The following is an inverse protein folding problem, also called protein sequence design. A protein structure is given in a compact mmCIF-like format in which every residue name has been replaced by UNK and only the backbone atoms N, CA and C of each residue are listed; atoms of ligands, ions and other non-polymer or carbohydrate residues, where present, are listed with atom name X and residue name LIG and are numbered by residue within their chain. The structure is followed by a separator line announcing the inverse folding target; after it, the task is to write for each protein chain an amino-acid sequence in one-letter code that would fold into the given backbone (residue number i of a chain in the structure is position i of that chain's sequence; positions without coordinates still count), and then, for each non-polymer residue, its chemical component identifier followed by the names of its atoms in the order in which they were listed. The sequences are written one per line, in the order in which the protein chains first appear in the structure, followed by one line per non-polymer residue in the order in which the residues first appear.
data_IF_654875257490
#
_entry.id   IF_654875257490
#
_cell.length_a   1.000
_cell.length_b   1.000
_cell.length_c   1.000
_cell.angle_alpha   90.00
_cell.angle_beta   90.00
_cell.angle_gamma   90.00
#
_symmetry.space_group_name_H-M   'P 1'
#
loop_
_entity.id
_entity.type
_entity.pdbx_description
1 polymer ?
#
# COMPACT_ATOMS: atom_id res chain seq x y z
N UNK A 1 18.89 -1.83 7.29
CA UNK A 1 17.97 -0.59 7.24
C UNK A 1 17.52 -0.03 6.18
N UNK A 2 16.88 0.12 5.48
CA UNK A 2 16.30 0.83 4.67
C UNK A 2 15.78 2.41 4.58
N UNK A 3 16.34 3.41 5.26
CA UNK A 3 15.74 4.39 6.27
C UNK A 3 15.88 5.37 4.49
N UNK A 4 15.16 6.74 5.22
CA UNK A 4 15.45 7.93 4.26
C UNK A 4 16.87 8.33 3.53
N UNK A 5 17.91 7.80 4.30
CA UNK A 5 19.57 8.35 3.81
C UNK A 5 19.63 7.15 2.66
N UNK A 6 19.54 5.83 3.35
CA UNK A 6 19.69 4.71 2.36
C UNK A 6 19.29 5.30 1.12
N UNK A 7 18.15 5.55 0.67
CA UNK A 7 16.98 5.86 -0.41
C UNK A 7 17.86 6.99 -1.49
N UNK A 8 18.39 7.68 -0.46
CA UNK A 8 19.00 8.91 -0.87
C UNK A 8 20.32 8.53 -1.78
N UNK A 9 21.09 7.69 -1.23
CA UNK A 9 22.59 7.13 -1.47
C UNK A 9 22.57 6.11 -2.61
N UNK A 10 21.10 5.35 -2.51
CA UNK A 10 20.89 4.18 -3.75
C UNK A 10 19.91 4.39 -4.50
N UNK A 11 20.04 6.09 -4.98
CA UNK A 11 18.66 6.65 -5.66
C UNK A 11 19.37 5.52 -7.39
N UNK A 12 19.70 5.04 -7.70
CA UNK A 12 20.02 4.52 -9.18
C UNK A 12 19.62 2.95 -8.50
N UNK A 13 18.93 2.81 -7.89
CA UNK A 13 18.81 1.75 -7.34
C UNK A 13 17.12 1.44 -7.68
N UNK A 14 16.36 2.35 -7.18
CA UNK A 14 14.89 2.41 -7.45
C UNK A 14 14.47 3.61 -8.29
N UNK A 15 15.09 4.83 -8.97
CA UNK A 15 14.75 5.51 -9.97
C UNK A 15 15.87 5.92 -10.95
N UNK A 16 15.16 6.07 -11.89
CA UNK A 16 15.50 5.70 -13.31
C UNK A 16 14.32 7.29 -14.50
N UNK A 17 14.96 8.06 -14.57
CA UNK A 17 14.67 8.70 -15.67
C UNK A 17 14.88 9.06 -17.16
N UNK A 18 15.23 7.49 -18.07
CA UNK A 18 15.42 7.14 -19.25
C UNK A 18 14.31 7.41 -20.01
N UNK A 19 14.19 7.56 -21.12
CA UNK A 19 12.94 8.14 -21.82
C UNK A 19 13.20 6.28 -22.86
N UNK A 20 13.75 5.45 -22.59
CA UNK A 20 14.05 4.72 -23.43
C UNK A 20 13.90 2.93 -22.80
N UNK A 21 13.02 3.09 -21.70
CA UNK A 21 12.70 1.33 -21.48
C UNK A 21 11.80 0.38 -22.15
N UNK A 22 12.32 -0.63 -23.31
CA UNK A 22 11.03 -1.68 -23.54
C UNK A 22 10.70 -2.09 -22.60
N UNK A 23 9.47 -3.02 -23.13
CA UNK A 23 8.49 -3.72 -21.65
C UNK A 23 9.61 -4.51 -21.26
N UNK A 24 10.49 -5.26 -21.52
CA UNK A 24 11.22 -6.69 -20.87
C UNK A 24 12.38 -5.72 -19.75
N UNK A 25 12.87 -4.52 -19.97
CA UNK A 25 14.04 -3.94 -19.03
C UNK A 25 13.01 -3.00 -18.27
N UNK A 26 11.55 -2.82 -18.45
CA UNK A 26 11.05 -2.52 -17.49
C UNK A 26 10.59 -3.39 -16.63
N UNK A 27 9.97 -4.32 -17.32
CA UNK A 27 9.96 -5.39 -15.92
C UNK A 27 11.13 -6.09 -15.22
N UNK A 28 12.21 -6.41 -15.44
CA UNK A 28 13.34 -6.26 -15.17
C UNK A 28 13.91 -5.26 -13.71
N UNK A 29 13.91 -4.13 -14.30
CA UNK A 29 13.75 -3.19 -13.28
C UNK A 29 12.77 -3.30 -11.95
N UNK A 30 11.63 -3.13 -12.60
CA UNK A 30 10.61 -3.14 -11.59
C UNK A 30 11.09 -4.59 -10.30
N UNK A 31 10.70 -5.83 -11.06
CA UNK A 31 11.30 -6.98 -10.34
C UNK A 31 12.50 -6.56 -9.27
N UNK A 32 13.45 -6.02 -9.73
CA UNK A 32 15.20 -6.14 -9.23
C UNK A 32 14.52 -4.66 -8.04
N UNK A 33 14.60 -3.19 -8.25
CA UNK A 33 14.10 -2.56 -7.69
C UNK A 33 13.22 -2.88 -7.02
N UNK A 34 11.73 -3.41 -6.88
CA UNK A 34 10.74 -3.42 -5.76
C UNK A 34 11.43 -4.72 -5.13
N UNK A 35 12.07 -5.86 -5.35
CA UNK A 35 12.52 -6.63 -4.47
C UNK A 35 13.68 -6.32 -3.40
N UNK A 36 15.02 -5.15 -3.79
CA UNK A 36 15.97 -5.04 -3.27
C UNK A 36 15.88 -3.33 -2.55
N UNK A 37 14.87 -2.55 -2.95
CA UNK A 37 14.77 -1.43 -2.38
C UNK A 37 13.21 -1.23 -2.07
N UNK A 38 12.34 -2.14 -2.11
CA UNK A 38 11.01 -1.92 -1.92
C UNK A 38 9.77 -1.43 -3.31
N UNK A 39 10.55 -0.39 -4.13
CA UNK A 39 9.48 0.02 -4.93
C UNK A 39 10.56 0.72 -6.33
N UNK A 40 10.30 0.98 -6.85
CA UNK A 40 10.81 1.39 -8.28
C UNK A 40 9.70 2.99 -8.98
N UNK A 41 10.60 3.80 -9.40
CA UNK A 41 9.53 5.23 -9.85
C UNK A 41 10.49 5.13 -11.43
N UNK A 42 9.91 4.90 -11.98
CA UNK A 42 10.10 5.59 -13.81
C UNK A 42 9.54 6.89 -14.04
N UNK A 43 10.73 7.58 -14.49
CA UNK A 43 10.13 8.95 -14.81
C UNK A 43 10.36 8.76 -16.64
N UNK A 44 8.73 8.37 -17.47
CA UNK A 44 8.86 8.45 -18.21
C UNK A 44 8.20 9.58 -19.12
N UNK A 45 7.69 10.66 -18.47
CA UNK A 45 7.48 12.00 -18.97
C UNK A 45 6.15 11.56 -20.03
N UNK A 46 5.67 10.34 -19.71
CA UNK A 46 4.68 10.12 -20.73
C UNK A 46 3.27 10.19 -20.07
N UNK A 47 2.11 10.65 -20.33
CA UNK A 47 1.07 10.43 -19.56
C UNK A 47 0.48 9.11 -20.38
N UNK A 48 0.33 7.85 -19.71
CA UNK A 48 -0.99 6.86 -20.48
C UNK A 48 -2.16 6.96 -20.31
N UNK A 49 -2.98 6.46 -21.21
CA UNK A 49 -4.76 6.02 -21.23
C UNK A 49 -4.55 4.75 -19.67
N UNK A 50 -6.09 5.14 -19.20
CA UNK A 50 -6.05 3.84 -18.74
C UNK A 50 -6.05 2.30 -19.49
N UNK A 51 -6.35 2.40 -20.54
CA UNK A 51 -5.95 1.12 -21.37
C UNK A 51 -4.87 0.68 -21.43
N UNK A 52 -4.03 1.84 -21.92
CA UNK A 52 -2.63 1.47 -21.91
C UNK A 52 -1.90 0.99 -20.47
N UNK A 53 -2.02 1.52 -19.76
CA UNK A 53 -1.66 1.12 -18.36
C UNK A 53 -2.11 -0.10 -18.00
N UNK A 54 -3.23 -0.29 -18.13
CA UNK A 54 -3.69 -1.80 -17.97
C UNK A 54 -2.88 -2.95 -18.74
N UNK A 55 -3.10 -2.60 -20.24
CA UNK A 55 -1.89 -3.23 -21.13
C UNK A 55 -0.87 -3.66 -20.06
N UNK A 56 0.06 -2.30 -20.18
CA UNK A 56 1.53 -2.28 -19.20
C UNK A 56 1.65 -3.30 -18.16
N UNK A 57 0.56 -2.57 -17.20
CA UNK A 57 0.34 -3.86 -16.02
C UNK A 57 0.07 -5.46 -16.14
N UNK A 58 -0.68 -5.56 -17.38
CA UNK A 58 -0.75 -7.02 -17.37
C UNK A 58 0.44 -7.87 -17.79
N UNK A 59 1.31 -6.90 -18.47
CA UNK A 59 2.81 -7.85 -18.26
C UNK A 59 3.77 -7.93 -18.04
N UNK A 60 3.49 -7.60 -16.25
CA UNK A 60 3.95 -7.36 -15.56
C UNK A 60 3.35 -8.41 -14.10
N UNK A 61 2.11 -8.61 -14.18
CA UNK A 61 1.02 -9.22 -13.49
C UNK A 61 -0.28 -9.31 -13.71
N UNK A 62 -1.37 -10.02 -12.62
CA UNK A 62 -2.45 -10.31 -12.79
C UNK A 62 -2.94 -8.86 -12.46
N UNK A 63 -3.84 -8.29 -13.13
CA UNK A 63 -4.71 -7.04 -12.75
C UNK A 63 -5.93 -7.08 -11.68
N UNK A 64 -6.24 -6.46 -10.63
CA UNK A 64 -7.25 -7.04 -9.30
C UNK A 64 -7.70 -6.29 -9.28
N UNK A 65 -9.07 -6.35 -9.16
CA UNK A 65 -10.04 -5.53 -9.17
C UNK A 65 -10.15 -4.89 -7.85
N UNK A 66 -10.24 -3.22 -7.99
CA UNK A 66 -10.31 -2.58 -6.69
C UNK A 66 -11.47 -1.92 -5.80
N UNK A 67 -12.63 -2.66 -5.78
CA UNK A 67 -13.97 -2.00 -5.95
C UNK A 67 -14.87 -3.56 -6.42
N UNK A 68 -16.29 -3.78 -5.97
CA UNK A 68 -16.64 -4.37 -5.86
C UNK A 68 -17.89 -4.41 -7.27
N UNK A 69 -17.10 -3.43 -7.98
CA UNK A 69 -18.29 -2.97 -9.28
C UNK A 69 -17.28 -3.76 -10.54
N UNK A 70 -16.00 -4.09 -9.77
CA UNK A 70 -14.63 -4.64 -11.08
C UNK A 70 -13.81 -3.25 -11.46
N UNK A 71 -13.41 -2.58 -10.86
CA UNK A 71 -12.53 -1.37 -11.31
C UNK A 71 -10.82 -2.02 -10.82
N UNK A 72 -10.59 -2.02 -12.12
CA UNK A 72 -9.06 -2.39 -12.31
C UNK A 72 -8.01 -1.41 -12.67
N UNK A 73 -8.42 -0.45 -13.06
CA UNK A 73 -7.63 1.36 -12.80
C UNK A 73 -8.47 2.14 -12.20
N UNK A 74 -8.36 2.41 -10.83
CA UNK A 74 -8.73 3.62 -10.01
C UNK A 74 -8.23 4.54 -9.95
N UNK A 75 -9.11 5.89 -10.22
CA UNK A 75 -8.78 7.09 -10.06
C UNK A 75 -8.71 7.11 -8.64
N UNK A 76 -7.09 7.99 -8.41
CA UNK A 76 -7.22 8.59 -7.20
C UNK A 76 -7.16 9.96 -6.92
N UNK A 77 -8.63 11.03 -6.92
CA UNK A 77 -8.42 12.36 -6.84
C UNK A 77 -9.47 12.49 -5.68
N UNK A 78 -9.83 13.85 -5.49
CA UNK A 78 -10.47 13.91 -4.57
C UNK A 78 -11.85 14.62 -4.96
N UNK A 79 -12.67 14.13 -4.56
CA UNK A 79 -14.24 13.79 -4.69
C UNK A 79 -15.36 14.59 -4.24
N UNK A 80 -14.75 15.67 -3.13
CA UNK A 80 -15.27 16.70 -2.07
C UNK A 80 -16.28 15.70 -1.00
N UNK A 81 -15.56 14.53 -0.67
CA UNK A 81 -17.02 14.41 0.24
C UNK A 81 -15.97 14.48 1.87
N UNK A 82 -17.12 15.15 2.23
CA UNK A 82 -17.39 14.73 3.85
C UNK A 82 -16.64 13.51 4.40
N UNK A 83 -16.08 13.39 5.68
CA UNK A 83 -16.19 12.11 6.37
C UNK A 83 -17.01 11.76 6.64
N UNK A 84 -18.53 12.19 7.17
CA UNK A 84 -19.85 11.86 7.02
C UNK A 84 -20.47 11.54 5.93
N UNK A 85 -20.05 11.48 4.73
CA UNK A 85 -20.55 10.84 3.68
C UNK A 85 -20.30 9.43 3.67
N UNK A 86 -21.06 8.33 3.32
CA UNK A 86 -20.75 7.18 2.93
C UNK A 86 -19.95 6.90 1.98
N UNK A 87 -19.93 7.69 1.03
CA UNK A 87 -18.94 7.52 0.03
C UNK A 87 -17.51 7.94 0.17
N UNK A 88 -17.63 8.68 1.14
CA UNK A 88 -16.06 8.78 1.55
C UNK A 88 -14.83 7.71 1.61
N UNK A 89 -13.72 8.10 1.17
CA UNK A 89 -13.28 6.99 1.11
C UNK A 89 -11.64 7.81 1.32
N UNK A 90 -10.46 7.18 2.13
CA UNK A 90 -9.08 8.26 2.06
C UNK A 90 -8.73 8.44 0.50
N UNK A 91 -8.29 7.36 -0.20
CA UNK A 91 -7.94 7.46 -1.27
C UNK A 91 -8.92 8.84 -1.80
N UNK A 92 -9.99 8.91 -1.92
CA UNK A 92 -11.13 10.17 -2.73
C UNK A 92 -10.98 11.01 -2.29
N UNK A 93 -9.76 11.80 -0.98
CA UNK A 93 -10.19 13.22 -0.57
C UNK A 93 -8.59 13.60 -0.69
N UNK A 94 -8.80 15.13 -0.08
CA UNK A 94 -7.62 15.69 0.06
C UNK A 94 -6.77 15.94 1.45
N UNK A 95 -7.06 15.00 1.86
CA UNK A 95 -6.70 14.95 3.66
C UNK A 95 -5.62 13.97 3.45
N UNK A 96 -4.71 14.51 4.34
CA UNK A 96 -3.58 13.59 4.75
C UNK A 96 -4.07 12.09 5.42
N UNK A 97 -3.32 10.62 4.60
CA UNK A 97 -3.74 9.36 4.74
C UNK A 97 -2.92 9.27 6.16
N UNK A 98 -3.40 8.05 6.74
CA UNK A 98 -2.27 7.22 7.50
C UNK A 98 -1.20 6.49 7.20
N UNK A 99 0.11 5.90 7.24
CA UNK A 99 0.58 4.77 6.40
C UNK A 99 0.12 3.40 6.47
N UNK A 100 0.08 2.99 5.43
CA UNK A 100 -1.24 1.76 5.26
C UNK A 100 -0.60 0.84 4.39
N UNK A 101 -0.86 -0.50 4.02
CA UNK A 101 -0.84 -1.14 2.91
C UNK A 101 -2.39 -1.47 2.25
N UNK A 102 -2.12 -1.79 0.85
CA UNK A 102 -3.40 -2.05 -0.04
C UNK A 102 -3.25 -3.50 -0.10
N UNK A 103 -4.66 -3.96 -0.51
CA UNK A 103 -4.54 -5.53 -0.59
C UNK A 103 -4.61 -5.82 -2.08
N UNK A 104 -2.72 -6.07 -2.52
CA UNK A 104 -1.92 -6.91 -3.73
C UNK A 104 -0.72 -7.02 -3.15
N UNK A 105 0.23 -7.56 -4.05
CA UNK A 105 1.13 -8.00 -3.87
C UNK A 105 2.34 -6.42 -4.41
N UNK A 106 1.73 -5.99 -5.83
CA UNK A 106 2.36 -5.18 -5.98
C UNK A 106 1.36 -3.71 -6.49
N UNK A 107 1.49 -2.36 -6.29
CA UNK A 107 1.03 -1.10 -6.17
C UNK A 107 1.63 -0.28 -7.57
N UNK A 108 0.80 0.21 -8.16
CA UNK A 108 1.15 0.87 -9.16
C UNK A 108 0.46 2.56 -9.45
N UNK A 109 1.27 2.91 -9.07
CA UNK A 109 1.27 4.37 -9.48
C UNK A 109 1.54 5.15 -10.20
N UNK A 110 0.62 6.05 -11.28
CA UNK A 110 0.34 6.88 -12.67
C UNK A 110 0.11 7.92 -12.16
N UNK A 111 0.95 8.67 -12.37
CA UNK A 111 0.35 10.20 -11.63
C UNK A 111 0.08 10.92 -13.28
N UNK A 112 -1.20 11.56 -13.54
CA UNK A 112 -1.55 12.38 -14.88
C UNK A 112 -1.40 13.94 -14.50
N UNK A 113 -1.86 14.19 -12.95
CA UNK A 113 -1.69 15.73 -12.66
C UNK A 113 -1.24 15.70 -10.96
N UNK A 114 -0.35 16.01 -10.51
CA UNK A 114 0.35 16.53 -9.49
C UNK A 114 -0.84 17.41 -8.85
N UNK A 115 -0.93 17.83 -7.54
CA UNK A 115 -1.31 19.15 -7.07
C UNK A 115 -0.33 19.87 -6.86
N UNK A 116 -0.87 21.12 -7.01
CA UNK A 116 0.28 22.53 -6.98
C UNK A 116 0.84 22.56 -5.14
N UNK A 117 0.49 22.07 -4.31
CA UNK A 117 0.57 22.31 -2.77
C UNK A 117 0.35 20.73 -2.50
N UNK A 118 1.07 20.25 -1.29
CA UNK A 118 1.15 19.25 -0.73
C UNK A 118 1.00 18.01 -1.87
N UNK A 119 0.50 16.27 -1.36
CA UNK A 119 0.37 15.74 -2.07
C UNK A 119 1.23 14.61 -2.37
N UNK A 120 2.62 15.08 -1.59
CA UNK A 120 3.81 14.45 -1.38
C UNK A 120 3.39 12.82 -1.18
N UNK A 121 3.66 11.83 -1.65
CA UNK A 121 3.43 10.34 -1.23
C UNK A 121 4.94 9.87 -0.17
N UNK A 122 4.44 9.33 0.48
CA UNK A 122 5.74 8.94 1.83
C UNK A 122 5.67 7.32 1.41
N UNK A 123 6.57 6.95 1.79
CA UNK A 123 7.01 5.64 2.06
C UNK A 123 8.41 4.92 3.21
N UNK A 124 7.80 4.03 3.49
CA UNK A 124 8.36 3.30 4.72
C UNK A 124 8.61 1.99 4.40
N UNK A 125 9.82 1.50 4.39
CA UNK A 125 10.15 -0.43 4.13
C UNK A 125 9.94 -1.14 5.73
N UNK A 126 9.54 -2.12 5.84
CA UNK A 126 8.87 -2.95 6.92
C UNK A 126 10.15 -2.82 7.66
N UNK A 127 11.53 -3.52 7.49
CA UNK A 127 12.42 -3.69 8.17
C UNK A 127 12.52 -2.66 8.80
N UNK A 128 12.95 -1.49 8.22
CA UNK A 128 13.34 -0.16 9.08
C UNK A 128 12.14 0.04 10.18
N UNK A 129 10.45 -0.29 10.11
CA UNK A 129 9.86 -0.30 10.98
C UNK A 129 10.24 -1.06 11.79
N UNK A 130 10.35 -2.50 11.20
CA UNK A 130 10.38 -3.84 12.30
C UNK A 130 11.63 -3.32 13.16
N UNK A 131 13.11 -3.26 12.74
CA UNK A 131 14.12 -2.95 13.70
C UNK A 131 13.78 -1.38 14.55
N UNK A 132 13.46 -0.80 14.16
CA UNK A 132 13.26 0.31 15.19
C UNK A 132 12.21 0.24 16.23
N UNK A 133 11.26 -0.72 16.01
CA UNK A 133 10.45 -0.95 17.28
C UNK A 133 11.05 -2.35 18.12
N UNK A 134 11.66 -2.89 17.24
CA UNK A 134 12.59 -4.11 18.48
C UNK A 134 13.88 -3.48 19.04
N UNK A 135 14.01 -2.32 18.85
CA UNK A 135 14.91 -1.32 19.44
C UNK A 135 14.42 -0.91 20.04
N UNK A 136 13.50 -0.19 20.19
CA UNK A 136 12.54 0.99 21.37
C UNK A 136 11.49 0.64 22.13
N UNK A 137 10.47 -0.48 21.51
CA UNK A 137 9.54 -1.01 22.18
C UNK A 137 9.01 -2.45 21.47
N UNK A 138 10.00 -3.39 22.12
CA UNK A 138 10.39 -4.77 21.77
C UNK A 138 8.48 -5.37 22.09
N UNK A 139 8.06 -4.54 23.35
CA UNK A 139 6.75 -5.57 23.77
C UNK A 139 5.67 -4.67 22.64
N UNK A 140 5.68 -4.10 22.14
CA UNK A 140 4.63 -3.95 21.21
C UNK A 140 5.18 -4.04 19.82
N UNK A 141 5.99 -4.23 19.25
CA UNK A 141 6.24 -5.48 18.37
C UNK A 141 5.99 -7.01 18.32
N UNK A 142 5.82 -7.49 19.70
CA UNK A 142 4.99 -9.07 20.27
C UNK A 142 3.54 -8.65 19.66
N UNK A 143 3.03 -7.40 19.98
CA UNK A 143 1.62 -6.90 19.94
C UNK A 143 1.46 -7.27 18.48
N UNK A 144 2.10 -6.33 17.92
CA UNK A 144 1.95 -6.12 16.34
C UNK A 144 2.31 -7.67 15.48
N UNK A 145 2.83 -8.66 15.98
CA UNK A 145 3.00 -10.53 15.78
C UNK A 145 1.81 -10.95 16.06
N UNK A 146 1.00 -10.36 17.08
CA UNK A 146 -0.43 -11.11 17.52
C UNK A 146 -1.48 -10.64 16.50
N UNK A 147 -2.57 -11.58 16.48
CA UNK A 147 -3.92 -10.97 15.32
C UNK A 147 -4.35 -9.90 16.14
N UNK A 148 -4.80 -8.70 15.13
CA UNK A 148 -5.96 -8.10 14.94
C UNK A 148 -7.20 -8.48 14.38
N UNK A 149 -7.96 -7.86 14.72
CA UNK A 149 -9.77 -7.74 14.19
C UNK A 149 -9.86 -6.74 13.04
N UNK A 150 -10.20 -7.33 11.86
CA UNK A 150 -9.97 -5.97 10.52
C UNK A 150 -11.31 -6.01 10.60
N UNK A 151 -12.25 -5.21 9.71
CA UNK A 151 -13.46 -5.03 9.33
C UNK A 151 -13.37 -5.56 8.05
N UNK A 152 -14.49 -6.40 7.22
CA UNK A 152 -14.31 -6.72 6.11
C UNK A 152 -15.16 -6.13 5.42
N UNK A 153 -14.62 -5.02 4.02
CA UNK A 153 -15.31 -4.42 3.89
C UNK A 153 -16.51 -4.65 2.84
N UNK A 154 -17.06 -6.05 2.85
CA UNK A 154 -18.03 -6.52 1.91
C UNK A 154 -18.42 -8.09 2.73
N UNK A 155 -19.52 -7.72 3.21
CA UNK A 155 -20.00 -9.13 3.31
C UNK A 155 -19.55 -9.94 1.87
N UNK A 156 -19.01 -11.09 2.70
CA UNK A 156 -18.50 -12.40 1.18
C UNK A 156 -19.90 -13.15 1.82
N UNK A 157 -20.89 -13.51 1.03
CA UNK A 157 -22.00 -14.09 1.30
C UNK A 157 -21.52 -15.66 1.45
N UNK A 158 -20.51 -16.04 1.71
CA UNK A 158 -20.21 -17.71 2.03
C UNK A 158 -19.59 -17.11 3.09
N UNK A 159 -18.92 -16.10 3.73
CA UNK A 159 -18.37 -15.96 5.42
C UNK A 159 -19.22 -14.78 5.92
N UNK A 160 -19.83 -15.75 6.68
CA UNK A 160 -20.61 -14.92 7.87
C UNK A 160 -20.52 -13.91 8.88
N UNK A 161 -19.13 -14.15 9.12
CA UNK A 161 -18.18 -12.94 9.74
C UNK A 161 -17.54 -11.62 9.53
N UNK A 162 -18.13 -10.76 9.84
CA UNK A 162 -18.47 -9.47 9.58
C UNK A 162 -16.63 -8.89 9.59
N UNK A 163 -15.87 -9.99 10.49
CA UNK A 163 -14.07 -9.43 10.16
C UNK A 163 -13.22 -10.52 9.92
N UNK A 164 -12.01 -10.17 9.67
CA UNK A 164 -10.98 -11.60 9.52
C UNK A 164 -10.13 -11.13 10.43
N UNK A 165 -9.01 -12.23 11.15
CA UNK A 165 -8.03 -12.15 11.70
C UNK A 165 -6.35 -12.22 11.18
N UNK A 166 -5.61 -11.35 11.47
CA UNK A 166 -4.32 -11.32 10.69
C UNK A 166 -3.56 -10.41 12.00
N UNK A 167 -1.96 -10.50 11.73
CA UNK A 167 -1.31 -9.90 12.28
C UNK A 167 -1.05 -8.65 11.84
N UNK A 168 -0.39 -7.60 12.07
CA UNK A 168 0.07 -6.25 11.19
C UNK A 168 1.86 -7.18 10.54
N UNK A 169 2.33 -7.37 11.37
CA UNK A 169 3.60 -8.36 10.99
C UNK A 169 3.54 -9.94 11.08
N UNK A 170 3.87 -10.31 9.34
CA UNK A 170 3.60 -11.77 9.13
C UNK A 170 5.03 -12.30 9.25
N UNK A 171 5.49 -12.86 8.49
CA UNK A 171 6.63 -13.59 8.71
C UNK A 171 7.66 -12.69 8.59
N UNK A 172 8.27 -13.40 9.74
CA UNK A 172 9.50 -12.39 10.05
C UNK A 172 11.00 -13.04 9.15
N UNK A 173 10.90 -13.58 8.19
CA UNK A 173 11.77 -13.99 7.22
C UNK A 173 11.85 -12.78 5.98
N UNK A 174 10.57 -12.84 5.67
CA UNK A 174 10.13 -11.64 3.99
C UNK A 174 9.71 -10.46 4.75
N UNK A 175 9.57 -10.17 6.19
CA UNK A 175 9.04 -8.84 6.74
C UNK A 175 7.80 -8.43 6.13
N UNK A 176 6.53 -9.37 5.86
CA UNK A 176 5.42 -9.33 5.64
C UNK A 176 5.01 -8.05 6.42
N UNK A 177 3.87 -6.71 5.70
CA UNK A 177 3.93 -6.12 6.50
C UNK A 177 1.98 -6.05 5.81
N UNK A 178 0.73 -5.66 6.55
CA UNK A 178 -0.13 -5.49 6.48
C UNK A 178 -1.15 -4.38 7.66
N UNK A 179 -1.14 -3.12 7.10
CA UNK A 179 -1.77 -2.25 7.98
C UNK A 179 -2.78 -1.46 7.13
N UNK A 180 -3.88 -1.27 8.30
CA UNK A 180 -5.31 -0.85 7.71
C UNK A 180 -5.99 -0.62 9.01
N UNK A 181 -4.88 0.49 9.47
CA UNK A 181 -5.38 1.14 10.97
C UNK A 181 -7.14 1.24 10.87
N UNK A 182 -7.65 1.86 9.90
CA UNK A 182 -9.43 2.05 9.63
C UNK A 182 -10.22 0.71 9.90
N UNK A 183 -9.79 -0.22 9.06
CA UNK A 183 -10.14 -1.54 9.32
C UNK A 183 -10.39 -2.21 10.96
N UNK A 184 -9.30 -1.84 11.17
CA UNK A 184 -9.11 -2.41 13.13
C UNK A 184 -10.05 -1.07 13.76
N UNK A 185 -9.76 -0.17 13.63
CA UNK A 185 -10.91 0.61 14.50
C UNK A 185 -12.32 0.62 13.80
N UNK A 186 -12.47 0.21 12.62
CA UNK A 186 -14.11 -0.41 12.47
C UNK A 186 -14.64 -1.39 12.86
N UNK A 187 -13.65 -2.28 13.14
CA UNK A 187 -14.03 -3.83 13.75
C UNK A 187 -14.55 -3.47 14.97
N UNK A 188 -13.23 -2.90 16.07
CA UNK A 188 -13.73 -2.52 17.16
C UNK A 188 -14.87 -1.75 17.70
N UNK A 189 -15.31 -1.07 17.01
CA UNK A 189 -16.71 0.23 16.33
C UNK A 189 -18.13 -1.05 17.04
N UNK A 190 -17.38 -1.91 17.07
CA UNK A 190 -18.86 -3.62 16.55
C UNK A 190 -19.12 -4.13 18.20
N UNK A 191 -20.40 -3.82 19.28
CA UNK A 191 -20.27 -3.65 20.22
C UNK A 191 -19.99 -5.24 20.86
N UNK A 192 -20.42 -6.27 19.56
CA UNK A 192 -20.34 -7.71 19.92
C UNK A 192 -18.64 -7.89 20.26
N UNK A 193 -17.82 -7.07 19.10
CA UNK A 193 -16.22 -7.47 19.26
C UNK A 193 -16.08 -6.95 20.85
N UNK A 194 -14.42 -7.61 21.37
CA UNK A 194 -13.58 -6.91 21.92
C UNK A 194 -13.17 -5.90 22.10
N UNK A 195 -13.08 -5.15 22.77
CA UNK A 195 -12.33 -3.54 22.51
C UNK A 195 -10.56 -3.83 22.31
N UNK A 196 -10.02 -3.11 21.35
CA UNK A 196 -8.56 -2.83 21.71
C UNK A 196 -7.88 -2.92 23.17
N UNK A 197 -6.75 -3.71 23.52
CA UNK A 197 -6.18 -3.34 24.68
C UNK A 197 -5.35 -2.39 24.25
N UNK A 198 -4.86 -1.74 26.04
CA UNK A 198 -4.10 -0.65 25.88
C UNK A 198 -2.66 -0.55 24.82
N UNK A 199 -2.13 -1.81 25.20
CA UNK A 199 -1.06 -2.27 24.24
C UNK A 199 -1.10 -2.06 23.06
N UNK A 200 -2.63 -2.51 22.59
CA UNK A 200 -2.69 -2.96 20.53
C UNK A 200 -3.00 -1.17 20.21
N UNK A 201 -3.94 -0.33 21.21
CA UNK A 201 -3.50 1.11 20.79
C UNK A 201 -2.38 1.35 20.96
N UNK A 202 -1.86 1.55 21.58
CA UNK A 202 -0.33 1.96 21.77
C UNK A 202 0.71 1.55 20.86
N UNK A 203 0.30 0.30 20.26
CA UNK A 203 1.34 -0.16 18.98
C UNK A 203 0.86 0.50 17.71
N UNK A 204 -0.57 0.32 17.93
CA UNK A 204 -1.01 1.00 16.51
C UNK A 204 -0.19 2.35 16.32
N UNK A 205 -0.37 3.30 17.43
CA UNK A 205 -0.14 5.04 17.39
C UNK A 205 1.56 4.45 17.24
N UNK A 206 2.50 3.98 17.80
CA UNK A 206 3.64 3.80 17.68
C UNK A 206 4.25 3.37 16.09
N UNK A 207 3.63 2.74 15.87
CA UNK A 207 3.95 2.30 14.33
C UNK A 207 3.60 3.65 13.38
N UNK A 208 2.98 4.26 13.29
CA UNK A 208 2.30 5.68 12.79
C UNK A 208 3.38 6.43 13.24
N UNK A 209 3.89 7.09 14.71
CA UNK A 209 4.76 7.82 15.00
C UNK A 209 5.77 7.39 14.07
N UNK A 210 6.67 6.37 14.28
CA UNK A 210 8.23 5.79 13.37
C UNK A 210 8.11 6.28 11.99
N UNK A 211 6.70 5.92 11.61
CA UNK A 211 6.60 6.03 10.29
C UNK A 211 6.80 7.96 10.11
N UNK A 212 6.11 8.87 10.12
CA UNK A 212 6.44 10.24 10.32
C UNK A 212 7.56 10.63 10.71
N UNK A 213 8.47 9.76 11.19
CA UNK A 213 9.81 10.57 11.35
C UNK A 213 10.32 10.64 10.02
N UNK A 214 11.16 12.29 9.73
CA UNK A 214 11.64 12.41 9.03
C UNK A 214 12.65 12.24 7.91
N UNK A 215 13.76 10.80 8.92
CA UNK A 215 15.03 10.11 8.95
C UNK A 215 14.57 8.73 8.23
N UNK A 216 13.10 8.32 8.60
CA UNK A 216 12.78 7.35 8.22
C UNK A 216 11.60 6.86 6.66
N UNK A 217 11.06 8.18 6.48
CA UNK A 217 10.30 7.72 5.37
C UNK A 217 10.98 8.37 4.39
N UNK A 218 10.76 7.96 3.10
CA UNK A 218 11.19 8.22 2.42
C UNK A 218 9.92 9.09 1.20
N UNK A 219 10.16 10.57 1.23
CA UNK A 219 9.26 11.40 0.17
C UNK A 219 9.71 11.63 -0.89
N UNK A 220 8.63 11.28 -1.83
CA UNK A 220 8.44 11.26 -2.63
C UNK A 220 7.33 12.14 -4.21
N UNK A 221 7.50 13.46 -4.64
CA UNK A 221 6.61 14.04 -5.52
C UNK A 221 6.87 13.32 -6.75
N UNK A 222 5.80 12.89 -7.15
CA UNK A 222 5.59 12.21 -8.42
C UNK A 222 5.04 13.47 -9.84
N UNK A 223 5.94 13.48 -10.98
CA UNK A 223 5.31 14.27 -12.04
C UNK A 223 4.44 13.75 -13.35
N UNK A 224 3.64 14.53 -13.73
CA UNK A 224 3.06 14.20 -14.66
C UNK A 224 3.66 13.03 -15.20
N UNK A 225 3.34 11.85 -15.63
CA UNK A 225 4.25 10.48 -16.43
C UNK A 225 4.44 9.84 -15.92
N UNK A 226 4.90 9.82 -14.80
CA UNK A 226 5.79 9.43 -13.47
C UNK A 226 4.87 7.97 -13.29
N UNK A 227 5.77 6.63 -13.24
CA UNK A 227 5.03 5.45 -13.15
C UNK A 227 6.13 5.12 -11.64
N UNK A 228 5.15 4.77 -10.65
CA UNK A 228 5.76 4.58 -9.42
C UNK A 228 5.10 2.88 -8.94
N UNK A 229 5.97 2.03 -9.02
CA UNK A 229 5.78 0.61 -8.74
C UNK A 229 6.20 0.24 -6.67
N UNK A 230 5.48 -0.56 -6.34
CA UNK A 230 5.46 -0.35 -4.98
C UNK A 230 5.27 -2.12 -4.03
N UNK A 231 6.55 -3.12 -3.84
CA UNK A 231 5.67 -3.87 -3.18
C UNK A 231 5.40 -3.55 -2.27
N UNK A 232 4.19 -3.84 -2.04
CA UNK A 232 3.00 -3.72 -1.16
C UNK A 232 2.71 -4.27 -0.06
N UNK A 233 3.78 -5.41 0.03
CA UNK A 233 3.74 -6.79 1.12
C UNK A 233 4.92 -6.02 1.58
N UNK A 234 6.11 -5.07 1.87
CA UNK A 234 7.07 -4.56 2.43
C UNK A 234 6.94 -3.26 2.81
N UNK A 235 6.33 -2.36 2.05
CA UNK A 235 6.68 -0.93 2.56
C UNK A 235 4.96 -0.51 2.70
N UNK A 236 4.91 0.37 3.82
CA UNK A 236 3.96 1.01 4.00
C UNK A 236 3.70 2.26 2.90
N UNK A 237 2.56 2.93 2.84
CA UNK A 237 2.79 4.20 2.01
C UNK A 237 1.77 5.25 2.49
N UNK A 238 1.80 6.25 2.33
CA UNK A 238 1.17 7.18 2.82
C UNK A 238 0.89 9.21 2.14
N UNK A 239 0.07 9.53 2.02
CA UNK A 239 -0.09 10.98 1.16
C UNK A 239 0.06 12.03 2.13
N UNK A 240 0.84 13.11 2.04
CA UNK A 240 0.41 14.78 2.47
C UNK A 240 -1.15 14.87 2.42
N UNK A 241 -1.67 15.97 3.15
CA UNK A 241 -2.84 16.86 2.66
C UNK A 241 -2.51 17.74 1.34
N UNK A 242 -3.67 17.37 0.63
CA UNK A 242 -2.60 18.79 -0.16
C UNK A 242 -4.21 20.11 -0.83
N UNK A 243 -3.82 20.28 -1.51
CA UNK A 243 -5.10 21.67 -1.99
C UNK A 243 -6.33 21.15 -2.70
N UNK A 244 -7.30 21.71 -1.83
CA UNK A 244 -8.90 21.13 -2.72
C UNK A 244 -8.85 21.73 -3.97
N UNK A 245 -7.99 22.46 -4.79
CA UNK A 245 -8.04 22.80 -6.02
C UNK A 245 -8.54 21.59 -7.35
N UNK A 246 -8.71 20.20 -6.90
CA UNK A 246 -9.93 19.40 -8.01
C UNK A 246 -8.71 18.75 -8.75
N UNK A 247 -7.26 19.21 -9.18
CA UNK A 247 -6.77 19.04 -10.43
C UNK A 247 -5.98 17.77 -10.15
N UNK A 248 -5.58 17.41 -8.53
CA UNK A 248 -4.71 16.39 -8.48
C UNK A 248 -5.62 14.77 -8.94
N UNK A 249 -4.76 13.89 -9.93
CA UNK A 249 -5.50 12.75 -10.76
C UNK A 249 -4.40 11.93 -10.88
N UNK A 250 -4.51 10.59 -9.79
CA UNK A 250 -3.38 9.87 -10.41
C UNK A 250 -4.49 8.29 -10.89
N UNK A 251 -3.94 7.72 -11.31
CA UNK A 251 -4.27 5.83 -11.68
C UNK A 251 -3.72 5.13 -11.01
N UNK A 252 -4.61 4.63 -10.24
CA UNK A 252 -3.83 3.33 -9.50
C UNK A 252 -4.14 1.70 -9.78
N UNK A 253 -3.45 1.36 -10.33
CA UNK A 253 -3.00 -0.79 -10.63
C UNK A 253 -2.89 -1.62 -9.47
N UNK A 254 -3.71 -2.31 -8.77
CA UNK A 254 -3.26 -3.06 -7.81
C UNK A 254 -2.79 -4.71 -8.75
N UNK A 255 -2.11 -5.11 -8.44
CA UNK A 255 -1.47 -6.52 -9.19
C UNK A 255 -1.08 -7.58 -8.18
N UNK A 256 -1.66 -8.75 -8.43
CA UNK A 256 -0.88 -9.95 -8.23
C UNK A 256 0.51 -10.41 -9.14
N UNK A 257 1.61 -10.43 -8.68
CA UNK A 257 2.86 -10.85 -9.72
C UNK A 257 3.23 -12.46 -9.68
N UNK A 258 3.97 -12.66 -10.32
CA UNK A 258 4.41 -13.61 -10.08
C UNK A 258 5.95 -14.38 -9.55
N UNK A 259 6.50 -12.95 -9.34
CA UNK A 259 7.79 -13.36 -8.40
C UNK A 259 7.22 -12.74 -6.91
N UNK A 260 6.05 -12.56 -6.17
CA UNK A 260 5.53 -12.35 -4.98
C UNK A 260 5.93 -13.55 -4.24
N UNK A 261 6.37 -13.25 -2.85
CA UNK A 261 6.70 -14.24 -1.47
C UNK A 261 5.26 -15.16 -1.32
N UNK A 262 6.00 -16.16 -0.66
CA UNK A 262 4.82 -17.06 0.14
C UNK A 262 4.35 -15.76 1.30
N UNK A 263 3.29 -16.23 1.81
CA UNK A 263 2.35 -15.34 2.97
C UNK A 263 2.08 -16.44 3.90
N UNK A 264 2.12 -15.79 5.15
CA UNK A 264 1.77 -16.62 6.40
C UNK A 264 0.74 -16.91 6.03
N UNK A 265 0.08 -18.17 6.16
CA UNK A 265 -1.73 -18.55 6.26
C UNK A 265 -2.65 -18.02 7.22
N UNK A 266 -2.12 -16.96 8.17
CA UNK A 266 -3.09 -15.99 8.46
C UNK A 266 -3.55 -14.69 7.45
N UNK A 267 -2.72 -15.00 6.59
CA UNK A 267 -3.32 -14.32 5.36
C UNK A 267 -4.65 -14.19 4.19
N UNK A 268 -4.34 -15.93 4.73
CA UNK A 268 -5.32 -16.37 3.18
C UNK A 268 -6.87 -15.45 3.48
N UNK A 269 -7.21 -15.33 4.37
CA UNK A 269 -8.62 -15.17 4.40
C UNK A 269 -8.57 -13.10 3.58
N UNK A 270 -7.23 -12.80 3.74
CA UNK A 270 -7.36 -10.95 3.26
C UNK A 270 -7.28 -11.07 1.78
N UNK A 271 -6.27 -12.48 1.72
CA UNK A 271 -5.79 -12.49 0.25
C UNK A 271 -5.99 -13.80 -1.05
N UNK A 272 -6.93 -14.12 -0.53
CA UNK A 272 -7.44 -15.56 -0.71
C UNK A 272 -6.62 -16.32 -1.24
N UNK A 273 -5.36 -16.50 -1.18
CA UNK A 273 -4.28 -17.54 -1.41
C UNK A 273 -3.09 -17.17 -0.74
N UNK A 274 -2.14 -18.06 -0.04
CA UNK A 274 -1.05 -17.70 0.37
C UNK A 274 0.43 -17.85 -0.29
N UNK A 275 0.22 -19.43 -1.38
CA UNK A 275 1.41 -19.74 -2.19
C UNK A 275 2.72 -18.38 -2.94
N UNK A 276 3.49 -18.70 -3.11
CA UNK A 276 4.30 -17.85 -3.88
C UNK A 276 4.09 -17.56 -5.45
N UNK A 277 3.84 -16.51 -5.98
CA UNK A 277 3.45 -16.05 -7.36
C UNK A 277 1.93 -16.80 -7.22
N UNK A 278 1.16 -16.87 -6.52
CA UNK A 278 -0.75 -16.80 -6.93
C UNK A 278 -1.24 -15.75 -7.06
N UNK A 279 -1.71 -15.59 -7.81
CA UNK A 279 -3.45 -14.82 -7.92
C UNK A 279 -3.86 -14.76 -6.60
N UNK A 280 -3.64 -13.03 -6.50
CA UNK A 280 -4.43 -12.98 -5.15
C UNK A 280 -4.75 -11.62 -4.99
N UNK A 281 -5.32 -11.38 -3.76
CA UNK A 281 -6.02 -10.06 -3.33
C UNK A 281 -6.60 -9.29 -3.94
N UNK A 282 -7.11 -8.28 -3.68
CA UNK A 282 -7.73 -7.36 -4.59
C UNK A 282 -9.97 -7.77 -4.04
N UNK A 283 -10.78 -7.53 -4.62
CA UNK A 283 -12.12 -7.36 -3.79
C UNK A 283 -12.47 -8.56 -5.42
N UNK A 284 -13.32 -9.50 -4.86
CA UNK A 284 -14.18 -10.59 -5.43
C UNK A 284 -15.27 -9.52 -6.28
N UNK A 285 -15.81 -9.87 -7.55
CA UNK A 285 -16.57 -9.44 -7.93
C UNK A 285 -17.95 -10.35 -7.46
N UNK A 286 -18.81 -9.88 -6.88
CA UNK A 286 -20.50 -10.43 -6.71
C UNK A 286 -21.28 -10.56 -8.09
#
# INVERSE_FOLDING_TARGET
MQDSQYYRENKNLWFDDSSAFTLENLKEKVVSATKECGLFLWRSGKCLTKENLLELSNTLGTALNQSAQGCEVFEVKDEGYEKTDPRFRGPSSNRQLTFHTDRCDLLLFHCIRQASEGGVNLFVHSETIYSILEEESPELLKVLEENFLYKRHNADPANPLSYYELPVFGDKKERVITLMTWLIEQAHQDSELPNLSELQLKSLVKIQEICQRKEVHLEVSLKPGDLLFLNNLQMLHSRTAFEASGDRLYYRVWLAVPWSVELPDSFEELFGATAAGAVRGGFKKF
#
